data_IF_853686685098
#
_entry.id   IF_853686685098
#
_cell.length_a   1.000
_cell.length_b   1.000
_cell.length_c   1.000
_cell.angle_alpha   90.00
_cell.angle_beta   90.00
_cell.angle_gamma   90.00
#
_symmetry.space_group_name_H-M   'P 1'
#
loop_
_entity.id
_entity.type
_entity.pdbx_description
1 polymer ?
#
# COMPACT_ATOMS: atom_id res chain seq x y z
N UNK A 1 -13.25 39.03 75.11
CA UNK A 1 -14.18 39.83 74.60
C UNK A 1 -13.18 41.09 73.78
N UNK A 2 -13.50 41.30 72.46
CA UNK A 2 -12.65 41.86 71.05
C UNK A 2 -11.48 42.91 71.72
N UNK A 3 -10.50 43.40 70.43
CA UNK A 3 -9.73 43.84 70.33
C UNK A 3 -8.21 43.53 70.59
N UNK A 4 -7.17 43.80 70.15
CA UNK A 4 -6.78 44.61 68.11
C UNK A 4 -5.61 44.04 67.94
N UNK A 5 -5.28 44.27 66.57
CA UNK A 5 -3.94 44.85 65.62
C UNK A 5 -2.81 44.18 65.92
N UNK A 6 -2.40 43.76 64.47
CA UNK A 6 -1.15 44.66 63.45
C UNK A 6 0.13 43.63 63.65
N UNK A 7 0.37 43.00 62.76
CA UNK A 7 1.78 42.84 62.17
C UNK A 7 1.84 42.78 60.41
N UNK A 8 2.17 44.03 59.84
CA UNK A 8 2.57 43.89 58.39
C UNK A 8 3.12 42.39 57.92
N UNK A 9 2.56 41.79 56.79
CA UNK A 9 3.93 41.38 55.78
C UNK A 9 3.36 41.79 54.27
N UNK A 10 3.83 42.88 53.38
CA UNK A 10 3.27 43.77 52.60
C UNK A 10 4.09 42.35 51.13
N UNK A 11 3.54 41.28 50.41
CA UNK A 11 3.92 40.26 50.14
C UNK A 11 2.85 41.11 48.62
N UNK A 12 3.94 41.95 47.64
CA UNK A 12 3.62 42.33 46.26
C UNK A 12 4.10 41.24 45.46
N UNK A 13 3.06 39.91 45.05
CA UNK A 13 2.51 39.21 44.32
C UNK A 13 2.87 39.92 42.87
N UNK A 14 3.52 39.91 41.99
CA UNK A 14 4.05 40.41 40.58
C UNK A 14 2.67 39.61 39.93
N UNK A 15 1.68 39.26 39.50
CA UNK A 15 1.02 38.55 38.23
C UNK A 15 1.67 39.30 37.53
N UNK A 16 2.56 38.03 36.89
CA UNK A 16 3.12 38.20 35.35
C UNK A 16 2.04 38.18 34.76
N UNK A 17 0.94 38.60 34.06
CA UNK A 17 -0.01 37.82 33.19
C UNK A 17 0.95 37.81 31.86
N UNK A 18 0.59 36.49 31.87
CA UNK A 18 0.96 35.65 30.05
C UNK A 18 0.32 35.49 29.59
N UNK A 19 0.59 37.03 28.47
CA UNK A 19 -0.42 36.68 27.30
C UNK A 19 -0.38 35.37 26.46
N UNK A 20 -0.92 34.83 26.71
CA UNK A 20 -1.06 33.83 25.24
C UNK A 20 -1.10 33.99 24.09
N UNK A 21 -0.09 34.03 23.05
CA UNK A 21 -0.54 34.44 21.90
C UNK A 21 -0.94 33.39 21.15
N UNK A 22 -2.52 32.92 21.13
CA UNK A 22 -2.79 32.09 20.18
C UNK A 22 -2.66 32.11 18.62
N UNK A 23 -1.24 31.49 18.26
CA UNK A 23 -1.53 31.70 16.79
C UNK A 23 -2.70 30.75 15.89
N UNK A 24 -3.25 30.98 15.19
CA UNK A 24 -4.30 30.48 14.88
C UNK A 24 -3.85 29.03 13.99
N UNK A 25 -4.09 27.86 14.29
CA UNK A 25 -3.69 26.84 13.20
C UNK A 25 -4.01 26.96 12.28
N UNK A 26 -3.79 26.53 11.50
CA UNK A 26 -4.03 26.74 9.58
C UNK A 26 -4.37 25.33 9.33
N UNK A 27 -5.87 25.27 8.93
CA UNK A 27 -6.93 23.69 9.00
C UNK A 27 -6.38 23.77 7.72
N UNK A 28 -5.55 22.19 7.81
CA UNK A 28 -5.01 21.97 6.28
C UNK A 28 -6.03 21.00 5.83
N UNK A 29 -6.40 21.18 4.70
CA UNK A 29 -8.02 20.56 4.04
C UNK A 29 -7.78 19.25 4.39
N UNK A 30 -8.36 18.41 4.40
CA UNK A 30 -8.55 16.80 4.01
C UNK A 30 -8.51 16.52 2.59
N UNK A 31 -7.28 16.11 2.07
CA UNK A 31 -7.46 15.44 0.85
C UNK A 31 -8.89 14.57 0.21
N UNK A 32 -9.45 15.26 -0.81
CA UNK A 32 -10.72 14.33 -1.09
C UNK A 32 -9.79 13.14 -1.92
N UNK A 33 -10.66 11.81 -1.59
CA UNK A 33 -9.96 10.72 -2.26
C UNK A 33 -11.60 10.25 -3.13
N UNK A 34 -10.92 9.64 -4.40
CA UNK A 34 -11.91 9.34 -5.51
C UNK A 34 -11.56 7.83 -5.52
N UNK A 35 -12.58 6.79 -5.59
CA UNK A 35 -11.62 5.32 -5.54
C UNK A 35 -12.06 5.28 -7.53
N UNK A 36 -11.27 4.73 -8.18
CA UNK A 36 -11.21 5.15 -9.39
C UNK A 36 -10.86 3.58 -10.20
N UNK A 37 -10.71 2.01 -8.90
CA UNK A 37 -10.85 0.99 -9.40
C UNK A 37 -11.08 0.63 -8.45
N UNK A 38 -11.71 -0.91 -7.77
CA UNK A 38 -12.41 -1.17 -7.01
C UNK A 38 -12.58 -2.94 -6.59
N UNK A 39 -11.83 -3.67 -5.76
CA UNK A 39 -11.81 -5.06 -6.03
C UNK A 39 -10.72 -5.87 -6.57
N UNK A 40 -9.72 -4.89 -6.55
CA UNK A 40 -8.19 -5.38 -6.56
C UNK A 40 -7.22 -6.27 -5.47
N UNK A 41 -6.96 -7.40 -5.79
CA UNK A 41 -6.32 -8.65 -5.41
C UNK A 41 -4.90 -7.80 -4.82
N UNK A 42 -4.49 -7.24 -3.99
CA UNK A 42 -2.96 -7.10 -3.44
C UNK A 42 -2.38 -6.11 -4.38
N UNK A 43 -2.81 -4.61 -5.15
CA UNK A 43 -2.46 -3.91 -5.78
C UNK A 43 -1.10 -2.94 -5.50
N UNK A 44 -0.40 -2.97 -6.64
CA UNK A 44 1.38 -2.75 -6.02
C UNK A 44 0.92 -1.79 -7.65
N UNK A 45 1.80 -1.75 -8.25
CA UNK A 45 2.49 -0.67 -9.13
C UNK A 45 1.16 -0.48 -10.25
N UNK A 46 1.32 0.87 -11.16
CA UNK A 46 0.26 1.25 -12.01
C UNK A 46 0.75 1.42 -13.03
N UNK A 47 0.46 2.04 -14.00
CA UNK A 47 1.35 2.81 -15.64
C UNK A 47 -0.42 2.91 -16.49
N UNK A 48 -0.05 4.27 -17.22
CA UNK A 48 -0.77 4.55 -18.37
C UNK A 48 -0.36 4.04 -19.64
N UNK A 49 -1.29 3.50 -20.48
CA UNK A 49 -1.05 3.33 -21.94
C UNK A 49 -0.89 4.26 -22.60
N UNK A 50 -0.25 4.51 -24.14
CA UNK A 50 -0.35 5.41 -24.92
C UNK A 50 -1.53 5.94 -25.32
N UNK A 51 -2.48 4.85 -25.20
CA UNK A 51 -3.97 5.74 -25.55
C UNK A 51 -5.02 5.90 -23.95
N UNK A 52 -4.59 5.96 -23.46
CA UNK A 52 -4.86 6.53 -21.97
C UNK A 52 -5.63 5.27 -20.97
N UNK A 53 -5.62 4.19 -21.71
CA UNK A 53 -5.80 3.14 -20.63
C UNK A 53 -5.15 2.72 -19.20
N UNK A 54 -5.34 2.64 -17.74
CA UNK A 54 -5.13 2.48 -16.51
C UNK A 54 -4.57 1.10 -16.71
N UNK A 55 -3.62 0.47 -16.32
CA UNK A 55 -3.15 -0.64 -15.62
C UNK A 55 -3.03 -0.65 -14.46
N UNK A 56 -3.12 -1.51 -13.72
CA UNK A 56 -2.79 -2.17 -12.23
C UNK A 56 -2.24 -3.59 -12.11
N UNK A 57 -1.32 -3.82 -11.58
CA UNK A 57 -0.01 -4.87 -10.89
C UNK A 57 -1.03 -5.57 -10.20
N UNK A 58 -1.85 -6.71 -10.17
CA UNK A 58 -2.44 -7.03 -9.03
C UNK A 58 -1.23 -8.50 -8.46
N UNK A 59 -0.51 -8.24 -7.36
CA UNK A 59 -0.14 -9.17 -6.63
C UNK A 59 -0.67 -10.39 -6.70
N UNK A 60 -1.99 -10.53 -6.07
CA UNK A 60 -2.79 -12.06 -6.61
C UNK A 60 -3.35 -11.80 -4.57
N UNK A 61 -3.05 -13.16 -4.25
CA UNK A 61 -3.59 -14.15 -3.25
C UNK A 61 -2.98 -14.85 -2.73
N UNK A 62 -2.07 -15.38 -3.32
CA UNK A 62 -1.92 -16.82 -3.10
C UNK A 62 -1.83 -17.63 -3.70
N UNK A 63 -1.92 -19.08 -2.63
CA UNK A 63 -2.54 -20.06 -3.25
C UNK A 63 -2.41 -21.51 -2.46
N UNK A 64 -3.12 -22.40 -2.79
CA UNK A 64 -3.15 -23.78 -2.22
C UNK A 64 -2.64 -24.63 -2.86
N UNK A 65 -1.94 -25.89 -2.27
CA UNK A 65 -1.88 -26.05 -1.13
C UNK A 65 -0.94 -24.76 -0.50
N UNK A 66 -1.70 -24.63 0.88
CA UNK A 66 -0.56 -24.00 1.63
C UNK A 66 0.34 -24.21 3.01
N UNK A 67 1.61 -24.66 2.59
CA UNK A 67 1.85 -25.19 3.71
C UNK A 67 2.65 -24.59 5.05
N UNK A 68 2.10 -24.74 6.25
CA UNK A 68 2.28 -24.01 7.38
C UNK A 68 1.68 -22.93 7.55
N UNK A 69 1.45 -22.37 8.69
CA UNK A 69 0.50 -21.18 9.23
C UNK A 69 1.73 -20.18 9.18
N UNK A 70 2.31 -19.69 9.44
CA UNK A 70 3.90 -18.71 9.19
C UNK A 70 4.18 -18.44 7.72
N UNK A 71 4.95 -17.01 7.48
CA UNK A 71 5.55 -16.89 6.23
C UNK A 71 4.76 -16.94 4.76
N UNK A 72 5.85 -16.63 3.78
CA UNK A 72 5.12 -16.77 2.86
C UNK A 72 5.32 -18.07 1.97
N UNK A 73 4.28 -18.71 2.29
CA UNK A 73 4.29 -20.23 1.64
C UNK A 73 2.46 -21.09 1.17
N UNK A 74 2.21 -19.57 0.92
CA UNK A 74 0.60 -19.89 -0.42
C UNK A 74 1.00 -19.92 -1.20
N UNK A 75 1.57 -20.54 -2.21
CA UNK A 75 1.72 -20.04 -3.60
C UNK A 75 0.54 -20.52 -4.42
N UNK A 76 0.67 -19.87 -5.37
CA UNK A 76 -0.65 -19.81 -6.65
C UNK A 76 -0.85 -18.85 -7.67
N UNK A 77 -1.38 -19.10 -8.54
CA UNK A 77 -1.25 -18.63 -9.69
C UNK A 77 -2.21 -17.53 -10.06
N UNK A 78 -2.40 -16.71 -9.19
CA UNK A 78 -3.72 -15.89 -8.58
C UNK A 78 -3.24 -14.08 -9.09
N UNK A 79 -2.11 -13.72 -9.01
CA UNK A 79 -1.86 -12.71 -9.86
C UNK A 79 -2.23 -12.48 -11.11
N UNK A 80 -2.56 -11.07 -11.40
CA UNK A 80 -3.21 -10.58 -12.30
C UNK A 80 -2.61 -8.96 -12.83
N UNK A 81 -3.03 -8.81 -13.98
CA UNK A 81 -3.20 -7.32 -14.93
C UNK A 81 -4.98 -6.77 -14.84
N UNK A 82 -4.93 -5.77 -14.20
CA UNK A 82 -6.42 -5.21 -14.47
C UNK A 82 -6.15 -3.99 -15.12
N UNK A 83 -7.31 -3.79 -16.09
CA UNK A 83 -6.93 -2.14 -17.11
C UNK A 83 -8.74 -1.96 -16.38
N UNK A 84 -8.45 -0.21 -16.47
CA UNK A 84 -9.73 0.65 -16.07
C UNK A 84 -9.16 1.32 -17.30
N UNK A 85 -10.53 1.08 -18.54
CA UNK A 85 -10.59 2.03 -19.67
C UNK A 85 -12.25 2.25 -20.31
N UNK A 86 -12.27 3.61 -20.28
CA UNK A 86 -13.94 4.12 -20.51
C UNK A 86 -14.57 3.68 -19.78
N UNK A 87 -14.03 3.80 -18.52
CA UNK A 87 -14.93 3.48 -17.24
C UNK A 87 -15.69 1.76 -17.06
N UNK A 88 -14.69 0.99 -18.15
CA UNK A 88 -14.79 0.01 -17.50
C UNK A 88 -13.60 -1.04 -17.07
N UNK A 89 -13.78 -1.66 -16.30
CA UNK A 89 -12.61 -2.49 -15.65
C UNK A 89 -12.85 -3.53 -15.88
N UNK A 90 -11.51 -3.96 -16.05
CA UNK A 90 -11.63 -5.77 -16.35
C UNK A 90 -9.97 -6.29 -16.12
N UNK A 91 -9.93 -7.80 -16.08
CA UNK A 91 -8.59 -8.30 -15.92
C UNK A 91 -8.49 -8.67 -16.73
N UNK A 92 -6.97 -7.97 -17.62
CA UNK A 92 -6.66 -8.41 -18.74
C UNK A 92 -5.69 -9.45 -18.82
N UNK A 93 -5.22 -9.71 -17.97
CA UNK A 93 -4.23 -11.14 -17.87
C UNK A 93 -4.43 -11.54 -16.37
N UNK A 94 -4.41 -12.66 -16.06
CA UNK A 94 -4.73 -13.66 -15.10
C UNK A 94 -3.45 -15.16 -15.02
N UNK A 95 -3.96 -15.69 -13.97
CA UNK A 95 -2.89 -16.65 -13.70
C UNK A 95 -1.30 -16.60 -13.47
N UNK A 96 -0.51 -14.91 -13.43
CA UNK A 96 0.66 -14.98 -12.85
C UNK A 96 0.44 -15.59 -11.59
N UNK A 97 2.40 -15.57 -10.85
CA UNK A 97 2.84 -15.67 -9.78
C UNK A 97 2.21 -15.06 -8.76
N UNK A 98 2.29 -15.57 -7.71
CA UNK A 98 1.61 -15.10 -6.60
C UNK A 98 1.94 -15.91 -5.25
N UNK A 99 2.38 -15.31 -4.42
CA UNK A 99 2.81 -15.90 -3.18
C UNK A 99 2.03 -15.17 -2.15
N UNK A 100 1.39 -15.57 -0.87
CA UNK A 100 1.12 -14.71 0.15
C UNK A 100 1.23 -15.34 1.48
N UNK A 101 0.92 -14.93 2.80
CA UNK A 101 0.81 -15.64 4.16
C UNK A 101 -0.27 -16.14 3.89
N UNK A 102 -0.80 -16.98 5.13
CA UNK A 102 -2.27 -17.81 5.19
C UNK A 102 -3.39 -16.91 5.26
N UNK A 103 -4.31 -16.99 4.85
CA UNK A 103 -5.63 -16.29 4.26
C UNK A 103 -5.37 -15.45 3.61
N UNK A 104 -4.50 -15.21 2.37
CA UNK A 104 -4.33 -14.24 1.21
C UNK A 104 -3.80 -13.01 1.49
N UNK A 105 -3.11 -12.47 3.07
CA UNK A 105 -2.81 -11.29 3.56
C UNK A 105 -1.19 -11.48 2.97
N UNK A 106 -0.89 -10.00 2.05
CA UNK A 106 0.36 -9.64 2.00
C UNK A 106 0.96 -9.90 0.77
N UNK A 107 -0.11 -10.24 -0.12
CA UNK A 107 0.75 -11.24 -1.21
C UNK A 107 1.34 -10.49 -2.45
N UNK A 108 2.59 -11.42 -2.99
CA UNK A 108 3.46 -11.40 -3.33
C UNK A 108 3.71 -11.63 -4.66
N UNK A 109 3.36 -10.69 -6.13
CA UNK A 109 3.37 -11.58 -7.50
C UNK A 109 3.84 -10.33 -8.42
N UNK A 110 2.96 -9.82 -9.81
CA UNK A 110 2.88 -8.69 -10.22
C UNK A 110 3.50 -7.77 -9.33
N UNK A 111 4.71 -6.89 -8.86
CA UNK A 111 4.73 -5.62 -8.16
C UNK A 111 4.81 -4.43 -9.02
N UNK A 112 5.64 -4.39 -10.39
CA UNK A 112 5.11 -3.32 -10.85
C UNK A 112 4.82 -3.49 -12.41
N UNK A 113 4.64 -2.23 -13.32
CA UNK A 113 4.09 -2.79 -14.67
C UNK A 113 4.78 -1.42 -15.42
N UNK A 114 5.11 -1.63 -17.03
CA UNK A 114 5.50 -0.48 -17.64
C UNK A 114 4.86 -0.63 -18.47
N UNK A 115 4.44 0.30 -19.52
CA UNK A 115 3.90 -0.13 -20.85
C UNK A 115 5.15 0.02 -21.73
N UNK A 116 4.99 -1.11 -22.90
CA UNK A 116 5.80 -0.85 -23.68
C UNK A 116 5.35 -0.12 -25.22
N UNK A 117 4.69 0.33 -25.08
CA UNK A 117 3.75 1.30 -26.34
C UNK A 117 2.47 1.01 -26.23
N UNK A 118 1.69 0.34 -27.81
CA UNK A 118 0.63 -0.01 -27.90
C UNK A 118 0.12 -1.65 -27.77
N UNK A 119 0.10 -1.87 -26.89
CA UNK A 119 -0.29 -3.35 -26.99
C UNK A 119 0.36 -5.02 -26.24
N UNK A 120 1.34 -4.24 -25.40
CA UNK A 120 1.99 -5.16 -24.18
C UNK A 120 2.63 -4.30 -23.16
N UNK A 121 2.33 -4.80 -22.11
CA UNK A 121 3.63 -4.14 -21.23
C UNK A 121 4.30 -5.15 -20.63
N UNK A 122 5.59 -4.89 -19.67
CA UNK A 122 6.56 -5.47 -19.11
C UNK A 122 6.04 -5.60 -17.33
N UNK A 123 6.13 -6.62 -16.80
CA UNK A 123 5.21 -6.79 -15.52
C UNK A 123 6.83 -6.94 -14.51
N UNK A 124 7.30 -6.42 -13.63
CA UNK A 124 8.09 -7.33 -12.34
C UNK A 124 7.14 -8.10 -11.18
N UNK A 125 8.02 -9.29 -11.30
CA UNK A 125 7.69 -10.32 -10.30
C UNK A 125 8.78 -10.79 -9.22
N UNK A 126 8.44 -10.62 -7.97
CA UNK A 126 10.26 -10.40 -7.30
C UNK A 126 9.95 -12.01 -6.92
N UNK A 127 11.06 -12.36 -6.33
CA UNK A 127 11.64 -13.77 -5.99
C UNK A 127 11.26 -14.13 -4.39
N UNK A 128 11.12 -12.80 -3.84
CA UNK A 128 10.66 -13.24 -2.59
C UNK A 128 11.36 -14.21 -1.67
N UNK A 129 12.51 -14.59 -1.88
CA UNK A 129 13.42 -15.54 -1.85
C UNK A 129 14.89 -15.15 -1.81
N UNK A 130 15.95 -16.21 -1.49
CA UNK A 130 17.20 -16.13 -1.74
C UNK A 130 17.51 -16.66 -3.14
N UNK A 131 18.18 -15.80 -4.54
CA UNK A 131 18.34 -16.01 -5.62
C UNK A 131 18.76 -17.51 -5.78
N UNK A 132 20.01 -17.92 -4.73
CA UNK A 132 20.91 -19.15 -4.99
C UNK A 132 19.73 -20.41 -4.94
N UNK A 133 18.44 -19.95 -4.48
CA UNK A 133 17.22 -20.86 -4.36
C UNK A 133 16.20 -21.52 -5.07
N UNK A 134 16.42 -19.95 -6.20
CA UNK A 134 15.27 -20.36 -6.91
C UNK A 134 15.49 -21.49 -7.86
N UNK A 135 15.95 -22.53 -7.99
CA UNK A 135 15.33 -23.84 -9.02
C UNK A 135 14.81 -24.56 -7.88
N UNK A 136 15.13 -24.42 -6.90
CA UNK A 136 14.29 -25.33 -5.52
C UNK A 136 13.32 -25.16 -4.99
N UNK A 137 13.00 -23.54 -5.09
CA UNK A 137 12.01 -22.80 -4.24
C UNK A 137 10.78 -23.82 -4.73
N UNK A 138 10.25 -24.71 -5.61
CA UNK A 138 8.67 -25.32 -6.07
C UNK A 138 7.68 -24.25 -6.64
N UNK A 139 8.26 -23.11 -7.22
CA UNK A 139 7.37 -21.27 -7.14
C UNK A 139 7.70 -20.56 -8.48
N UNK A 140 7.35 -21.44 -9.42
CA UNK A 140 7.86 -20.85 -11.05
C UNK A 140 7.52 -19.68 -11.41
N UNK A 141 8.11 -19.06 -12.16
CA UNK A 141 7.76 -17.85 -12.69
C UNK A 141 7.77 -16.46 -11.53
N UNK A 142 8.49 -16.62 -10.53
CA UNK A 142 9.11 -16.03 -9.10
C UNK A 142 10.18 -15.29 -9.76
N UNK A 143 10.27 -14.11 -9.32
CA UNK A 143 12.03 -13.42 -9.54
C UNK A 143 11.94 -13.54 -11.30
N UNK A 144 10.84 -13.10 -11.89
CA UNK A 144 10.86 -12.73 -13.43
C UNK A 144 10.55 -11.11 -13.89
N UNK A 145 11.28 -10.97 -14.96
CA UNK A 145 10.38 -9.33 -15.34
C UNK A 145 9.64 -10.32 -16.92
N UNK A 146 8.52 -10.08 -16.67
CA UNK A 146 7.30 -11.09 -17.90
C UNK A 146 6.73 -9.64 -18.77
N UNK A 147 6.56 -9.97 -20.16
CA UNK A 147 5.16 -9.64 -21.12
C UNK A 147 4.17 -9.74 -20.83
N UNK A 148 3.69 -8.88 -21.10
CA UNK A 148 1.95 -9.00 -20.42
C UNK A 148 1.61 -8.65 -21.84
N UNK A 149 0.53 -9.36 -22.44
CA UNK A 149 -0.43 -8.49 -24.09
C UNK A 149 -1.52 -7.53 -23.78
#
# INVERSE_FOLDING_TARGET
MKHSCSSRCLTVVAALAFAAVTAPALAVAQPTVTVVMKGLDNPRGLAFAPNGALFVAEAGRGGAPCPGTTGLNCYGLTGAVSRLWHGHQDRVATGLPSISFPQGAQARGPHDISMNGLGNARVTIGLEADPASRETLGRPGLGWLVDVP
#
